data_IF_065931602999
#
_entry.id   IF_065931602999
#
_cell.length_a   1.000
_cell.length_b   1.000
_cell.length_c   1.000
_cell.angle_alpha   90.00
_cell.angle_beta   90.00
_cell.angle_gamma   90.00
#
_symmetry.space_group_name_H-M   'P 1'
#
loop_
_entity.id
_entity.type
_entity.pdbx_description
1 polymer ?
#
# COMPACT_ATOMS: atom_id res chain seq x y z
N UNK A 1 15.21 -9.82 0.02
CA UNK A 1 15.70 -8.31 0.32
C UNK A 1 14.39 -7.55 0.07
N UNK A 2 14.11 -6.83 0.93
CA UNK A 2 12.44 -6.31 0.69
C UNK A 2 12.55 -5.65 -0.50
N UNK A 3 11.88 -5.59 -0.82
CA UNK A 3 11.16 -4.84 -2.51
C UNK A 3 10.59 -3.25 -2.54
N UNK A 4 11.01 -2.47 -2.90
CA UNK A 4 10.15 -1.35 -2.94
C UNK A 4 8.72 -1.04 -3.53
N UNK A 5 7.83 -0.75 -3.21
CA UNK A 5 6.56 -0.64 -4.11
C UNK A 5 5.84 0.49 -3.94
N UNK A 6 4.83 0.93 -4.78
CA UNK A 6 4.04 2.23 -4.25
C UNK A 6 2.75 1.73 -5.58
N UNK A 7 1.67 1.95 -5.08
CA UNK A 7 0.51 1.45 -5.48
C UNK A 7 0.13 2.96 -6.49
N UNK A 8 -0.28 2.65 -8.16
CA UNK A 8 -0.51 3.66 -9.03
C UNK A 8 -1.70 4.86 -8.58
N UNK A 9 -2.72 3.59 -7.68
CA UNK A 9 -3.97 4.95 -7.23
C UNK A 9 -2.83 6.44 -6.10
N UNK A 10 -1.55 6.04 -5.80
CA UNK A 10 -0.66 7.05 -5.05
C UNK A 10 -0.31 8.44 -6.01
N UNK A 11 -0.55 8.03 -7.34
CA UNK A 11 -0.16 9.16 -8.70
C UNK A 11 -1.23 9.51 -9.29
N UNK A 12 -1.16 10.90 -9.63
CA UNK A 12 -1.70 11.65 -10.57
C UNK A 12 -1.31 10.94 -12.57
N UNK A 13 -2.49 11.29 -13.21
CA UNK A 13 -1.86 10.99 -14.96
C UNK A 13 -2.47 9.79 -15.02
N UNK A 14 -1.67 9.40 -16.43
CA UNK A 14 -2.05 8.38 -17.39
C UNK A 14 -1.08 7.46 -17.03
N UNK A 15 -2.07 5.81 -16.50
CA UNK A 15 -1.71 4.61 -16.24
C UNK A 15 -0.15 4.19 -16.69
N UNK A 16 0.48 4.75 -18.51
CA UNK A 16 1.85 5.02 -18.76
C UNK A 16 2.80 5.66 -18.20
N UNK A 17 2.45 7.09 -18.21
CA UNK A 17 3.20 8.34 -17.11
C UNK A 17 3.83 7.96 -16.01
N UNK A 18 2.24 7.14 -15.19
CA UNK A 18 2.50 6.73 -13.80
C UNK A 18 3.84 5.46 -13.67
N UNK A 19 4.05 4.74 -14.77
CA UNK A 19 4.50 3.43 -14.37
C UNK A 19 5.99 4.08 -14.88
N UNK A 20 6.08 4.88 -16.06
CA UNK A 20 7.48 5.70 -16.09
C UNK A 20 7.93 6.28 -14.90
N UNK A 21 6.93 7.06 -14.19
CA UNK A 21 7.65 8.17 -13.01
C UNK A 21 8.24 7.21 -12.07
N UNK A 22 6.94 5.93 -11.78
CA UNK A 22 7.62 4.52 -10.92
C UNK A 22 8.91 4.48 -11.13
N UNK A 23 9.33 3.59 -12.15
CA UNK A 23 10.50 3.38 -12.15
C UNK A 23 11.43 4.07 -12.74
N UNK A 24 11.57 5.27 -12.68
CA UNK A 24 12.45 6.14 -12.82
C UNK A 24 12.70 7.46 -11.52
N UNK A 25 11.86 7.30 -10.94
CA UNK A 25 12.15 7.22 -9.11
C UNK A 25 12.76 6.19 -8.80
N UNK A 26 13.09 5.28 -9.18
CA UNK A 26 13.77 3.49 -8.72
C UNK A 26 13.21 2.67 -7.97
N UNK A 27 11.72 2.71 -7.56
CA UNK A 27 11.06 1.10 -7.30
C UNK A 27 11.26 0.39 -7.92
N UNK A 28 11.12 -1.02 -7.11
CA UNK A 28 11.40 -2.40 -7.67
C UNK A 28 10.22 -2.73 -8.31
N UNK A 29 8.58 -2.54 -7.62
CA UNK A 29 7.79 -2.99 -7.78
C UNK A 29 6.89 -2.03 -7.75
N UNK A 30 5.50 -2.56 -8.14
CA UNK A 30 3.90 -1.60 -8.69
C UNK A 30 2.58 -2.62 -8.02
N UNK A 31 1.94 -1.90 -7.43
CA UNK A 31 0.70 -2.14 -7.53
C UNK A 31 -0.31 -1.55 -8.69
N UNK A 32 -0.87 -2.23 -9.75
CA UNK A 32 -1.94 -1.65 -10.02
C UNK A 32 -3.41 -1.65 -9.73
N UNK A 33 -3.55 -0.19 -9.82
CA UNK A 33 -4.99 -0.52 -8.88
C UNK A 33 -6.40 -0.07 -10.09
N UNK A 34 -7.24 -1.01 -10.02
CA UNK A 34 -8.15 -1.52 -10.99
C UNK A 34 -8.99 -0.63 -11.82
N UNK A 35 -8.54 0.98 -11.48
CA UNK A 35 -9.62 1.61 -11.94
C UNK A 35 -8.36 2.49 -13.05
N UNK A 36 -7.11 2.37 -12.75
CA UNK A 36 -6.03 2.57 -13.86
C UNK A 36 -6.53 1.75 -15.19
N UNK A 37 -6.59 0.93 -15.34
CA UNK A 37 -6.82 -0.35 -16.29
C UNK A 37 -8.05 0.41 -17.05
N UNK A 38 -9.11 0.72 -16.35
CA UNK A 38 -10.12 1.54 -16.99
C UNK A 38 -9.85 2.49 -17.69
N UNK A 39 -9.03 3.49 -17.59
CA UNK A 39 -8.21 4.71 -18.25
C UNK A 39 -7.55 4.38 -19.16
N UNK A 40 -6.95 3.35 -19.44
CA UNK A 40 -5.58 3.28 -20.38
C UNK A 40 -6.11 2.12 -21.56
N UNK A 41 -6.11 2.84 -22.70
CA UNK A 41 -6.82 2.51 -23.86
C UNK A 41 -5.62 1.27 -24.50
N UNK A 42 -5.24 0.74 -23.64
CA UNK A 42 -4.37 -0.53 -24.09
C UNK A 42 -5.19 -1.85 -23.14
N UNK A 43 -4.43 -2.95 -23.78
CA UNK A 43 -5.06 -4.34 -22.84
C UNK A 43 -4.05 -4.54 -21.60
N UNK A 44 -4.22 -5.50 -20.65
CA UNK A 44 -3.52 -6.45 -19.80
C UNK A 44 -2.21 -6.22 -19.79
N UNK A 45 -1.90 -7.11 -21.25
CA UNK A 45 -0.69 -7.62 -21.92
C UNK A 45 0.00 -6.52 -21.70
N UNK A 46 -0.10 -5.61 -22.37
CA UNK A 46 0.28 -4.12 -22.87
C UNK A 46 0.96 -3.70 -22.02
N UNK A 47 0.40 -3.41 -21.10
CA UNK A 47 0.52 -3.01 -19.08
C UNK A 47 1.73 -3.98 -18.89
N UNK A 48 1.42 -5.12 -18.82
CA UNK A 48 2.38 -5.95 -18.28
C UNK A 48 3.90 -5.91 -18.99
N UNK A 49 3.80 -5.65 -20.55
CA UNK A 49 4.97 -5.68 -21.34
C UNK A 49 5.50 -4.22 -20.79
N UNK A 50 4.88 -3.44 -20.40
CA UNK A 50 5.53 -1.34 -20.14
C UNK A 50 6.03 -2.05 -19.16
N UNK A 51 5.54 -2.29 -18.20
CA UNK A 51 6.48 -2.73 -16.67
C UNK A 51 7.74 -3.45 -16.94
N UNK A 52 7.74 -4.63 -17.72
CA UNK A 52 8.69 -5.37 -18.24
C UNK A 52 9.67 -4.66 -18.63
N UNK A 53 9.16 -3.95 -20.00
CA UNK A 53 10.32 -3.04 -20.24
C UNK A 53 10.76 -1.66 -19.74
N UNK A 54 10.67 -1.23 -18.35
CA UNK A 54 10.80 -0.62 -17.68
C UNK A 54 11.38 -1.47 -16.40
N UNK A 55 11.89 -2.11 -16.40
CA UNK A 55 12.46 -3.41 -15.35
C UNK A 55 11.35 -3.30 -13.93
N UNK A 56 10.00 -2.76 -14.00
CA UNK A 56 9.14 -3.02 -12.85
C UNK A 56 8.29 -4.57 -12.87
N UNK A 57 8.70 -5.14 -11.55
CA UNK A 57 7.36 -6.11 -11.24
C UNK A 57 6.18 -5.91 -10.87
N UNK A 58 4.82 -6.18 -11.26
CA UNK A 58 3.96 -5.78 -10.62
C UNK A 58 3.27 -7.18 -9.30
N UNK A 59 3.43 -6.28 -8.23
CA UNK A 59 3.60 -7.26 -7.05
C UNK A 59 1.99 -7.32 -5.99
N UNK A 60 1.28 -6.67 -6.74
CA UNK A 60 -0.27 -6.83 -6.22
C UNK A 60 -1.39 -6.00 -7.03
N UNK A 61 -2.36 -6.85 -7.47
CA UNK A 61 -3.65 -6.00 -8.24
C UNK A 61 -4.92 -6.11 -7.50
N UNK A 62 -5.24 -5.09 -7.52
CA UNK A 62 -6.26 -4.27 -6.28
C UNK A 62 -7.23 -3.21 -6.84
N UNK A 63 -8.09 -3.30 -6.22
CA UNK A 63 -8.97 -3.82 -5.05
C UNK A 63 -10.06 -4.79 -5.62
N UNK A 64 -10.40 -5.82 -4.95
CA UNK A 64 -10.95 -6.82 -5.07
C UNK A 64 -12.34 -5.91 -3.65
N UNK A 65 -13.18 -5.91 -4.12
CA UNK A 65 -14.31 -5.14 -3.13
C UNK A 65 -15.58 -6.18 -2.88
N UNK A 66 -15.66 -6.40 -1.32
CA UNK A 66 -17.36 -6.83 -1.60
C UNK A 66 -17.29 -8.14 -1.53
N UNK A 67 -16.87 -9.02 -1.08
CA UNK A 67 -16.22 -10.64 -1.76
C UNK A 67 -17.07 -11.12 -0.37
N UNK A 68 -16.26 -11.39 1.13
CA UNK A 68 -16.72 -12.43 2.34
C UNK A 68 -17.80 -12.34 2.62
N UNK A 69 -18.54 -12.98 3.08
CA UNK A 69 -19.50 -12.98 3.94
C UNK A 69 -21.12 -12.88 3.22
N UNK A 70 -21.24 -12.40 2.18
CA UNK A 70 -22.59 -12.27 1.15
C UNK A 70 -23.54 -13.54 1.18
N UNK A 71 -24.61 -13.31 0.83
CA UNK A 71 -25.69 -14.21 0.83
C UNK A 71 -25.45 -14.75 -0.14
N UNK A 72 -26.34 -15.79 -0.97
CA UNK A 72 -26.79 -16.25 -2.18
C UNK A 72 -27.93 -15.42 -2.39
N UNK A 73 -27.97 -15.01 -3.80
CA UNK A 73 -27.24 -15.33 -5.17
C UNK A 73 -25.56 -14.89 -5.73
N UNK A 74 -25.51 -13.48 -4.42
CA UNK A 74 -24.45 -12.67 -4.28
C UNK A 74 -22.74 -13.69 -3.95
N UNK A 75 -23.30 -14.19 -3.57
CA UNK A 75 -21.88 -15.65 -3.22
C UNK A 75 -21.15 -15.93 -4.69
N UNK A 76 -22.15 -16.93 -5.31
CA UNK A 76 -22.00 -17.58 -6.31
C UNK A 76 -21.39 -16.52 -7.39
N UNK A 77 -21.85 -14.96 -7.51
CA UNK A 77 -21.38 -14.04 -7.92
C UNK A 77 -20.25 -13.24 -7.67
N UNK A 78 -20.24 -13.34 -6.44
CA UNK A 78 -18.90 -12.48 -6.30
C UNK A 78 -17.77 -13.71 -6.70
N UNK A 79 -17.31 -15.31 -5.91
CA UNK A 79 -16.92 -15.70 -7.08
C UNK A 79 -16.71 -16.17 -8.39
N UNK A 80 -17.58 -15.99 -9.03
CA UNK A 80 -17.65 -15.92 -11.12
C UNK A 80 -17.03 -14.83 -10.83
N UNK A 81 -17.02 -13.57 -10.02
CA UNK A 81 -15.97 -12.02 -10.27
C UNK A 81 -14.66 -12.59 -10.22
N UNK A 82 -14.72 -13.01 -9.03
CA UNK A 82 -13.32 -13.54 -8.76
C UNK A 82 -12.16 -14.12 -9.73
N UNK A 83 -12.89 -15.49 -10.25
CA UNK A 83 -11.97 -16.25 -11.30
C UNK A 83 -12.23 -15.18 -12.40
N UNK A 84 -12.79 -14.25 -12.92
CA UNK A 84 -12.33 -13.44 -13.95
C UNK A 84 -11.03 -12.41 -13.68
N UNK A 85 -11.17 -12.29 -12.35
CA UNK A 85 -9.85 -11.31 -11.72
C UNK A 85 -8.69 -12.36 -11.74
N UNK A 86 -8.57 -13.45 -11.67
CA UNK A 86 -7.63 -14.53 -12.00
C UNK A 86 -6.86 -14.71 -13.72
N UNK A 87 -7.86 -14.57 -14.08
CA UNK A 87 -7.76 -14.06 -15.75
C UNK A 87 -7.05 -12.86 -16.35
N UNK A 88 -7.26 -11.86 -15.69
CA UNK A 88 -6.51 -10.80 -15.57
C UNK A 88 -5.68 -10.49 -15.10
N UNK A 89 -5.43 -11.34 -14.24
CA UNK A 89 -3.90 -11.39 -12.88
C UNK A 89 -2.69 -11.95 -13.90
N UNK A 90 -3.19 -12.89 -14.73
CA UNK A 90 -2.56 -13.50 -15.61
C UNK A 90 -1.94 -12.85 -16.72
N UNK A 91 -2.73 -12.15 -16.94
CA UNK A 91 -2.63 -11.42 -18.35
C UNK A 91 -1.35 -10.10 -18.07
N UNK A 92 -1.55 -9.65 -16.78
CA UNK A 92 -0.85 -8.58 -16.22
C UNK A 92 0.71 -9.68 -15.70
N UNK A 93 0.45 -11.14 -15.35
CA UNK A 93 2.02 -11.32 -15.04
C UNK A 93 1.85 -11.26 -14.07
N UNK A 94 1.07 -11.04 -12.60
CA UNK A 94 0.84 -10.77 -11.19
C UNK A 94 0.43 -12.04 -9.74
N UNK A 95 0.92 -12.43 -9.03
CA UNK A 95 -0.13 -13.49 -8.53
C UNK A 95 -1.03 -12.85 -7.38
N UNK A 96 -0.87 -11.90 -6.79
CA UNK A 96 -1.05 -11.73 -5.61
C UNK A 96 -2.47 -10.38 -5.97
N UNK A 97 -3.99 -11.27 -5.41
CA UNK A 97 -5.11 -10.44 -5.52
C UNK A 97 -5.39 -9.92 -4.15
N UNK A 98 -5.39 -8.50 -4.04
CA UNK A 98 -6.04 -7.60 -2.48
C UNK A 98 -7.19 -7.85 -2.52
N UNK A 99 -7.99 -8.27 -1.36
CA UNK A 99 -9.31 -8.49 -1.35
C UNK A 99 -9.55 -7.81 -0.05
N UNK A 100 -10.21 -6.22 -0.14
CA UNK A 100 -10.45 -5.46 1.38
C UNK A 100 -11.59 -5.49 1.78
N UNK A 101 -11.65 -5.90 2.94
CA UNK A 101 -13.03 -5.98 3.67
C UNK A 101 -14.31 -5.47 3.74
N UNK A 102 -15.59 -6.48 3.20
CA UNK A 102 -16.62 -5.60 2.56
C UNK A 102 -16.97 -4.73 3.36
N UNK A 103 -17.89 -4.00 2.65
CA UNK A 103 -18.92 -2.52 3.37
C UNK A 103 -19.77 -3.11 3.06
N UNK A 104 -20.67 -4.30 2.25
CA UNK A 104 -21.74 -3.67 1.83
C UNK A 104 -22.87 -4.36 3.08
N UNK A 105 -23.90 -3.14 2.95
CA UNK A 105 -25.16 -3.59 4.05
C UNK A 105 -25.43 -5.35 3.91
N UNK A 106 -25.49 -5.70 3.24
CA UNK A 106 -25.62 -7.10 2.69
C UNK A 106 -25.01 -7.80 3.31
N UNK A 107 -23.95 -7.65 3.61
CA UNK A 107 -23.11 -8.74 4.67
C UNK A 107 -23.62 -9.51 5.77
N UNK A 108 -23.46 -10.73 5.87
CA UNK A 108 -23.48 -11.08 6.65
C UNK A 108 -23.15 -11.44 8.03
N UNK A 109 -21.70 -10.85 8.02
CA UNK A 109 -20.43 -11.12 8.89
C UNK A 109 -20.57 -12.78 9.13
N UNK A 110 -19.46 -13.05 10.77
CA UNK A 110 -18.88 -14.22 10.94
C UNK A 110 -17.77 -14.51 10.53
N UNK A 111 -16.56 -14.66 11.49
CA UNK A 111 -15.50 -14.80 10.94
C UNK A 111 -15.12 -16.29 10.64
N UNK A 112 -16.30 -17.43 11.05
CA UNK A 112 -15.68 -18.69 10.28
C UNK A 112 -16.77 -18.52 8.96
N UNK A 113 -18.00 -17.89 8.56
CA UNK A 113 -17.96 -18.22 7.21
C UNK A 113 -17.27 -17.43 6.32
N UNK A 114 -16.23 -16.08 6.97
CA UNK A 114 -15.63 -15.49 6.13
C UNK A 114 -13.79 -16.44 5.94
N UNK A 115 -13.95 -17.13 6.99
CA UNK A 115 -12.48 -17.89 6.63
C UNK A 115 -12.84 -19.11 5.56
N UNK A 116 -14.44 -19.50 6.13
CA UNK A 116 -14.72 -20.89 4.70
C UNK A 116 -14.84 -20.45 3.20
N UNK A 117 -14.97 -18.88 3.67
CA UNK A 117 -15.46 -18.25 1.85
C UNK A 117 -13.72 -18.20 1.28
N UNK A 118 -12.63 -17.32 2.24
CA UNK A 118 -11.26 -17.26 1.84
C UNK A 118 -10.76 -18.81 1.73
N UNK A 119 -11.17 -20.00 2.59
CA UNK A 119 -10.75 -21.35 2.09
C UNK A 119 -11.02 -22.08 0.47
N UNK A 120 -12.04 -21.59 0.18
CA UNK A 120 -13.01 -22.44 -0.84
C UNK A 120 -12.01 -20.88 -2.05
N UNK A 121 -12.31 -19.48 -1.91
CA UNK A 121 -10.98 -19.04 -2.60
C UNK A 121 -9.72 -19.50 -2.92
N UNK A 122 -8.93 -19.71 -1.71
CA UNK A 122 -7.62 -20.10 -1.77
C UNK A 122 -7.60 -21.50 -2.70
N UNK A 123 -8.57 -22.54 -2.69
CA UNK A 123 -8.69 -23.30 -3.29
C UNK A 123 -8.13 -23.20 -4.96
N UNK A 124 -9.34 -22.34 -5.53
CA UNK A 124 -9.61 -21.84 -6.76
C UNK A 124 -8.59 -20.94 -7.38
N UNK A 125 -7.61 -19.99 -6.68
CA UNK A 125 -6.14 -19.19 -6.50
C UNK A 125 -5.32 -20.17 -6.63
N UNK A 126 -4.85 -21.04 -5.93
CA UNK A 126 -3.85 -22.41 -5.96
C UNK A 126 -3.56 -22.86 -7.31
N UNK A 127 -5.02 -23.73 -7.29
CA UNK A 127 -4.96 -23.86 -9.06
C UNK A 127 -4.39 -23.49 -10.25
N UNK A 128 -4.38 -21.84 -10.01
CA UNK A 128 -3.97 -20.81 -10.59
C UNK A 128 -2.04 -20.55 -10.97
N UNK A 129 -1.69 -20.72 -9.77
CA UNK A 129 -0.62 -20.35 -9.29
C UNK A 129 -0.50 -18.85 -8.80
N UNK A 130 -2.16 -18.88 -8.13
CA UNK A 130 -2.15 -17.18 -7.37
C UNK A 130 -2.69 -17.37 -6.11
N UNK A 131 -2.39 -16.23 -5.56
CA UNK A 131 -2.85 -15.81 -3.83
C UNK A 131 -2.97 -14.70 -3.80
N UNK A 132 -4.09 -14.83 -2.77
CA UNK A 132 -5.46 -13.78 -2.43
C UNK A 132 -5.06 -13.43 -1.00
N UNK A 133 -4.73 -11.65 -0.43
CA UNK A 133 -4.25 -11.12 0.53
C UNK A 133 -5.81 -10.58 0.92
N UNK A 134 -5.78 -10.62 2.13
CA UNK A 134 -7.09 -9.91 3.05
C UNK A 134 -6.90 -8.91 3.37
N UNK A 135 -7.20 -7.40 3.45
CA UNK A 135 -7.10 -5.73 3.81
C UNK A 135 -8.28 -5.90 4.71
N UNK A 136 -8.61 -5.15 6.12
CA UNK A 136 -8.78 -5.06 6.95
C UNK A 136 -9.11 -3.49 6.51
N UNK A 137 -10.00 -3.02 6.03
CA UNK A 137 -10.38 -1.80 5.85
C UNK A 137 -10.85 -0.83 7.61
N UNK A 138 -10.63 -0.03 8.10
CA UNK A 138 -11.06 0.49 9.40
C UNK A 138 -12.79 0.75 9.01
N UNK A 139 -13.42 0.94 8.05
CA UNK A 139 -14.57 1.49 7.77
C UNK A 139 -15.96 0.04 7.52
N UNK A 140 -14.60 -1.44 7.42
CA UNK A 140 -15.56 -2.32 7.41
C UNK A 140 -16.60 -2.91 7.92
N UNK A 141 -17.70 -3.65 7.47
CA UNK A 141 -19.28 -3.92 7.91
C UNK A 141 -18.88 -4.24 9.16
N UNK A 142 -18.39 -5.52 9.49
CA UNK A 142 -18.20 -6.45 10.68
C UNK A 142 -16.35 -6.95 10.53
N UNK A 143 -15.49 -6.57 9.80
CA UNK A 143 -13.72 -7.10 9.67
C UNK A 143 -13.55 -5.30 9.76
N UNK A 144 -13.06 -4.88 10.48
CA UNK A 144 -12.55 -3.39 10.44
C UNK A 144 -10.92 -3.72 11.12
N UNK A 145 -10.87 -4.58 12.21
CA UNK A 145 -9.71 -4.59 12.76
C UNK A 145 -8.81 -5.66 11.90
N UNK A 146 -7.08 -5.63 11.74
CA UNK A 146 -6.50 -6.23 11.24
C UNK A 146 -6.24 -7.51 12.04
N UNK A 147 -6.50 -7.47 13.27
CA UNK A 147 -6.58 -8.62 14.35
C UNK A 147 -7.78 -9.57 13.69
N UNK A 148 -8.68 -9.08 13.63
CA UNK A 148 -9.93 -10.16 13.22
C UNK A 148 -9.80 -10.52 11.58
N UNK A 149 -9.25 -9.70 11.01
CA UNK A 149 -8.91 -10.53 9.52
C UNK A 149 -7.64 -11.46 9.47
N UNK A 150 -6.40 -11.42 10.35
CA UNK A 150 -5.74 -12.20 10.91
C UNK A 150 -6.73 -13.90 11.24
N UNK A 151 -7.42 -13.50 12.01
CA UNK A 151 -7.86 -14.39 12.85
C UNK A 151 -8.68 -15.15 11.48
N UNK A 152 -9.81 -14.67 10.50
CA UNK A 152 -9.97 -14.84 9.68
C UNK A 152 -9.02 -16.27 8.60
N UNK A 153 -8.38 -15.63 7.66
CA UNK A 153 -6.53 -15.85 7.35
C UNK A 153 -6.17 -17.47 7.84
N UNK A 154 -5.85 -17.32 9.48
CA UNK A 154 -5.66 -18.28 10.27
C UNK A 154 -6.54 -19.17 10.16
N UNK A 155 -8.09 -18.73 10.26
CA UNK A 155 -9.20 -20.50 9.96
C UNK A 155 -9.15 -20.77 8.79
N UNK A 156 -8.92 -19.90 7.81
CA UNK A 156 -9.35 -20.30 6.21
C UNK A 156 -7.58 -21.77 6.29
N UNK A 157 -6.79 -21.01 6.76
CA UNK A 157 -5.69 -22.28 6.89
C UNK A 157 -5.23 -22.75 5.60
N UNK A 158 -5.05 -21.87 4.59
CA UNK A 158 -4.56 -22.06 3.36
C UNK A 158 -3.26 -21.54 2.50
N UNK A 159 -2.65 -21.83 2.18
CA UNK A 159 -1.27 -21.63 1.82
C UNK A 159 -1.57 -20.42 0.87
N UNK A 160 -2.52 -20.14 0.09
CA UNK A 160 -3.04 -19.26 -0.77
C UNK A 160 -3.58 -18.42 -0.05
N UNK A 161 -3.66 -18.27 0.90
CA UNK A 161 -4.75 -16.65 1.75
C UNK A 161 -3.12 -16.54 2.78
N UNK A 162 -3.53 -15.29 2.48
CA UNK A 162 -2.50 -14.20 3.39
C UNK A 162 -3.64 -12.71 4.12
N UNK A 163 -2.57 -12.27 5.13
CA UNK A 163 -2.74 -11.18 4.94
C UNK A 163 -2.28 -9.79 4.35
N UNK A 164 -2.87 -8.95 4.37
CA UNK A 164 -2.19 -7.33 3.97
C UNK A 164 -2.27 -6.51 4.89
N UNK A 165 -0.91 -5.97 5.40
CA UNK A 165 -1.22 -5.19 6.77
C UNK A 165 -1.11 -3.90 5.87
N UNK A 166 -2.15 -2.67 6.33
CA UNK A 166 -2.23 -1.03 5.79
C UNK A 166 -1.60 -0.47 7.48
N UNK A 167 -1.21 0.43 6.99
CA UNK A 167 -0.23 1.18 8.58
C UNK A 167 -1.51 2.02 8.65
N UNK A 168 -2.23 2.61 7.54
CA UNK A 168 -3.67 4.11 8.68
C UNK A 168 -4.37 3.32 8.56
N UNK A 169 -4.51 1.93 8.18
CA UNK A 169 -6.40 1.67 8.52
C UNK A 169 -5.64 0.39 10.27
N UNK A 170 -4.41 0.42 10.68
CA UNK A 170 -4.06 0.23 11.80
C UNK A 170 -4.05 1.26 13.04
N UNK A 171 -3.21 2.43 12.63
CA UNK A 171 -2.98 3.31 13.37
C UNK A 171 -3.93 4.62 13.26
N UNK A 172 -4.97 4.94 12.37
CA UNK A 172 -5.89 5.82 12.18
C UNK A 172 -7.32 5.16 13.46
N UNK A 173 -7.30 4.42 13.56
CA UNK A 173 -8.06 4.04 14.95
C UNK A 173 -7.78 3.54 16.16
N UNK A 174 -6.30 3.82 15.96
CA UNK A 174 -5.57 3.65 17.19
C UNK A 174 -5.06 2.10 17.96
N UNK A 175 -5.28 1.28 16.48
CA UNK A 175 -5.52 -0.41 17.18
C UNK A 175 -3.87 -0.70 17.61
N UNK A 176 -3.48 -1.02 18.76
CA UNK A 176 -2.20 -1.88 19.06
C UNK A 176 -1.16 -3.02 17.76
N UNK A 177 -0.35 -1.86 17.57
CA UNK A 177 0.64 -2.80 16.66
C UNK A 177 1.31 -3.73 17.26
N UNK A 178 1.46 -3.86 18.90
CA UNK A 178 2.24 -4.76 19.11
C UNK A 178 2.09 -5.99 18.85
N UNK A 179 0.87 -6.64 18.88
CA UNK A 179 -0.30 -7.48 18.28
C UNK A 179 0.08 -8.35 16.79
N UNK A 180 0.86 -7.19 15.61
CA UNK A 180 1.51 -8.06 14.61
C UNK A 180 2.55 -9.17 14.72
N UNK A 181 3.19 -8.90 16.04
CA UNK A 181 4.32 -9.76 16.15
C UNK A 181 4.07 -11.48 16.15
N UNK A 182 2.56 -11.09 16.47
CA UNK A 182 2.09 -12.99 16.87
C UNK A 182 1.69 -13.41 15.48
N UNK A 183 1.83 -12.72 14.46
CA UNK A 183 1.72 -13.26 12.92
C UNK A 183 2.73 -13.66 12.43
N UNK A 184 2.95 -15.20 11.62
CA UNK A 184 3.57 -15.70 10.74
C UNK A 184 3.96 -14.95 9.52
N UNK A 185 5.27 -13.77 9.53
CA UNK A 185 5.76 -13.10 8.47
C UNK A 185 5.47 -13.82 7.07
N UNK A 186 5.39 -15.04 7.06
CA UNK A 186 5.14 -16.11 5.61
C UNK A 186 3.77 -15.79 5.49
N UNK A 187 2.75 -15.70 6.12
CA UNK A 187 1.44 -14.97 5.93
C UNK A 187 0.95 -13.55 5.76
N UNK A 188 2.38 -12.36 5.95
CA UNK A 188 1.93 -11.48 5.30
C UNK A 188 2.13 -11.54 3.89
N UNK A 189 1.26 -11.06 3.06
CA UNK A 189 1.63 -10.49 1.66
C UNK A 189 2.05 -9.54 1.30
N UNK A 190 1.48 -8.82 1.94
CA UNK A 190 1.90 -7.22 1.38
C UNK A 190 1.71 -6.73 2.81
N UNK A 191 2.79 -4.93 3.16
CA UNK A 191 2.56 -4.35 3.87
C UNK A 191 2.59 -2.98 3.06
N UNK A 192 1.36 -2.49 3.30
CA UNK A 192 1.00 -0.74 2.68
C UNK A 192 1.35 0.19 3.73
N UNK A 193 1.89 1.31 3.30
CA UNK A 193 2.07 2.37 4.08
C UNK A 193 1.49 3.51 3.89
N UNK A 194 0.99 4.34 4.58
CA UNK A 194 0.51 5.87 4.38
C UNK A 194 0.57 6.93 6.13
N UNK A 195 1.02 7.31 5.99
CA UNK A 195 1.20 8.16 6.96
C UNK A 195 -0.25 8.98 6.85
N UNK A 196 -0.51 9.72 8.08
CA UNK A 196 -1.56 11.46 7.30
C UNK A 196 -1.31 11.88 8.55
N UNK A 197 -1.48 13.49 8.33
CA UNK A 197 -2.24 14.52 9.28
C UNK A 197 -2.66 14.16 10.80
N UNK A 198 -2.81 14.27 12.14
CA UNK A 198 -4.05 14.03 12.90
C UNK A 198 -5.19 15.20 12.61
N UNK A 199 -6.27 14.82 12.01
CA UNK A 199 -7.30 15.67 11.44
C UNK A 199 -8.38 15.18 12.27
N UNK A 200 -9.53 16.40 12.48
CA UNK A 200 -10.82 15.27 13.37
C UNK A 200 -11.88 15.39 11.95
N UNK A 201 -11.74 13.97 11.16
CA UNK A 201 -12.53 13.55 10.08
C UNK A 201 -12.91 12.49 10.61
N UNK A 202 -13.68 11.66 9.92
CA UNK A 202 -14.86 10.88 9.65
C UNK A 202 -13.02 9.80 8.86
N UNK A 203 -12.75 8.24 9.48
CA UNK A 203 -11.68 8.08 9.07
C UNK A 203 -11.89 7.39 7.69
N UNK A 204 -13.06 7.49 6.91
CA UNK A 204 -13.25 7.18 5.52
C UNK A 204 -12.68 8.52 4.84
N UNK A 205 -13.50 9.31 5.24
CA UNK A 205 -13.12 10.76 4.67
C UNK A 205 -11.63 11.45 4.90
N UNK A 206 -11.33 10.86 5.92
CA UNK A 206 -9.67 11.07 6.65
C UNK A 206 -8.45 10.00 5.31
N UNK A 207 -8.75 8.93 5.23
CA UNK A 207 -7.96 8.04 4.27
C UNK A 207 -8.27 8.32 3.03
N UNK A 208 -9.10 8.91 2.69
CA UNK A 208 -9.22 9.17 0.94
C UNK A 208 -8.95 10.43 0.50
N UNK A 209 -8.55 11.22 1.15
CA UNK A 209 -8.34 12.76 1.35
C UNK A 209 -6.55 13.24 1.61
N UNK A 210 -6.12 12.74 2.95
CA UNK A 210 -5.17 13.23 3.27
C UNK A 210 -4.18 12.13 3.78
N UNK A 211 -4.58 10.23 3.37
CA UNK A 211 -3.09 9.95 3.98
C UNK A 211 -1.92 10.38 3.10
N UNK A 212 -0.63 10.49 3.55
CA UNK A 212 0.71 11.11 3.18
C UNK A 212 1.52 10.03 2.92
N UNK A 213 2.85 10.47 2.78
CA UNK A 213 4.25 9.46 2.51
C UNK A 213 4.97 9.19 4.33
N UNK A 214 5.11 8.16 4.50
CA UNK A 214 5.27 8.28 5.99
C UNK A 214 6.54 9.45 5.98
N UNK A 215 6.35 9.85 7.13
CA UNK A 215 7.66 11.07 8.21
C UNK A 215 6.79 12.56 7.22
N UNK A 216 5.79 12.49 6.52
CA UNK A 216 4.95 13.48 6.00
C UNK A 216 3.48 14.04 7.13
N UNK A 217 3.15 13.04 8.05
CA UNK A 217 2.04 12.78 8.85
C UNK A 217 2.43 12.58 10.49
N UNK A 218 1.37 12.29 11.03
CA UNK A 218 1.48 12.21 12.85
C UNK A 218 1.45 11.14 13.37
N UNK A 219 0.93 10.13 12.32
CA UNK A 219 1.08 8.47 12.51
C UNK A 219 2.04 8.11 12.75
N UNK A 220 2.33 7.06 13.71
CA UNK A 220 3.02 6.25 14.45
C UNK A 220 3.75 5.14 13.66
N UNK A 221 4.13 5.89 12.47
CA UNK A 221 4.41 5.00 10.51
C UNK A 221 5.42 3.68 11.24
N UNK A 222 6.64 4.45 12.13
CA UNK A 222 7.79 3.61 13.00
C UNK A 222 7.24 2.32 13.76
N UNK A 223 6.65 2.68 15.05
CA UNK A 223 6.05 1.72 15.92
C UNK A 223 5.21 0.31 15.00
N UNK A 224 4.76 0.94 14.09
CA UNK A 224 4.06 -0.20 13.07
C UNK A 224 5.26 -1.12 12.15
N UNK A 225 6.13 -0.30 11.72
CA UNK A 225 7.01 -1.18 10.85
C UNK A 225 8.02 -2.02 11.92
N UNK A 226 8.53 -1.34 13.26
CA UNK A 226 8.95 -2.83 13.99
C UNK A 226 8.22 -3.64 14.61
N UNK A 227 6.81 -3.63 14.65
CA UNK A 227 6.03 -4.77 14.93
C UNK A 227 5.91 -5.48 13.95
N UNK A 228 5.82 -5.07 12.53
CA UNK A 228 6.31 -5.75 11.30
C UNK A 228 7.40 -7.04 10.91
N UNK A 229 8.55 -6.16 11.28
CA UNK A 229 9.84 -6.38 10.83
C UNK A 229 9.78 -7.69 12.27
N UNK A 230 9.54 -7.24 13.01
CA UNK A 230 9.60 -8.16 14.53
C UNK A 230 8.75 -9.81 13.93
N UNK A 231 7.79 -9.60 13.09
CA UNK A 231 7.31 -10.69 12.60
C UNK A 231 8.46 -11.69 11.57
N UNK A 232 9.18 -11.24 11.06
CA UNK A 232 10.56 -11.75 10.24
C UNK A 232 9.76 -11.46 8.86
N UNK A 233 8.84 -10.26 8.36
CA UNK A 233 8.78 -9.78 6.80
C UNK A 233 9.57 -9.90 6.37
N UNK A 234 9.46 -10.19 4.87
CA UNK A 234 10.55 -10.34 4.16
C UNK A 234 9.83 -9.62 2.88
N UNK A 235 9.01 -9.53 2.36
CA UNK A 235 8.21 -9.53 1.19
C UNK A 235 8.11 -7.88 0.95
N UNK A 236 7.12 -7.66 -0.06
CA UNK A 236 7.30 -6.15 -0.46
C UNK A 236 6.95 -4.96 0.25
N UNK A 237 7.57 -3.81 0.41
CA UNK A 237 6.87 -2.63 1.55
C UNK A 237 6.75 -1.48 -0.04
N UNK A 238 5.29 -1.30 0.41
CA UNK A 238 4.45 -0.65 -0.41
C UNK A 238 3.78 0.61 -0.08
N UNK A 239 4.06 1.87 -0.72
CA UNK A 239 3.21 3.19 -0.38
C UNK A 239 1.81 2.73 -1.38
N UNK A 240 0.54 3.08 -0.01
CA UNK A 240 -1.01 3.56 -1.25
C UNK A 240 -1.51 4.39 -0.61
N UNK A 241 -1.54 5.47 -1.47
CA UNK A 241 -1.86 6.75 -0.89
C UNK A 241 -3.01 7.22 -2.00
N UNK A 242 -3.96 7.78 -0.82
CA UNK A 242 -5.18 8.73 -1.17
C UNK A 242 -5.11 10.09 -0.97
N UNK A 243 -4.75 10.76 -1.94
CA UNK A 243 -4.30 12.18 -1.63
C UNK A 243 -5.09 13.13 -2.62
N UNK A 244 -5.49 14.50 -2.55
CA UNK A 244 -6.09 15.03 -3.25
C UNK A 244 -4.96 15.74 -3.77
N UNK A 245 -4.03 16.53 -2.92
CA UNK A 245 -3.01 17.78 -3.36
C UNK A 245 -2.20 16.59 -4.31
N UNK A 246 -1.87 15.36 -4.00
CA UNK A 246 -0.57 14.01 -4.88
C UNK A 246 -1.41 14.02 -6.35
N UNK A 247 -2.56 13.95 -6.46
CA UNK A 247 -4.07 13.81 -7.47
C UNK A 247 -3.76 15.17 -8.24
N UNK A 248 -3.28 16.20 -7.89
CA UNK A 248 -3.26 17.77 -8.52
C UNK A 248 -1.48 17.90 -8.89
N UNK A 249 -0.72 17.05 -8.22
CA UNK A 249 0.78 17.52 -8.48
C UNK A 249 1.13 16.72 -9.77
N UNK A 250 2.58 16.68 -10.17
CA UNK A 250 3.36 16.01 -10.76
C UNK A 250 3.97 14.53 -10.80
N UNK A 251 3.60 13.77 -11.33
CA UNK A 251 3.36 12.12 -11.01
C UNK A 251 5.61 11.91 -10.39
N UNK A 252 6.23 12.24 -11.12
CA UNK A 252 7.38 12.40 -11.22
C UNK A 252 7.94 13.27 -9.82
N UNK A 253 7.51 14.42 -9.53
CA UNK A 253 8.12 14.35 -8.17
C UNK A 253 7.46 13.97 -7.14
N UNK A 254 6.06 13.19 -7.17
CA UNK A 254 5.59 12.59 -6.18
C UNK A 254 6.32 11.08 -6.04
N UNK A 255 6.73 10.51 -6.96
CA UNK A 255 7.16 9.33 -7.11
C UNK A 255 8.57 9.16 -6.44
N UNK A 256 9.31 10.33 -6.56
CA UNK A 256 10.84 10.28 -5.90
C UNK A 256 10.29 10.60 -4.67
N UNK A 257 9.41 11.69 -4.11
CA UNK A 257 8.98 11.79 -2.76
C UNK A 257 9.42 10.44 -2.08
N UNK A 258 8.07 9.24 -2.60
CA UNK A 258 7.79 8.64 -2.07
C UNK A 258 9.00 7.28 -1.75
N UNK A 259 9.52 7.15 -2.87
CA UNK A 259 10.77 6.62 -2.38
C UNK A 259 11.61 7.44 -1.61
N UNK A 260 11.72 8.33 -1.71
CA UNK A 260 12.64 9.31 -0.18
C UNK A 260 11.93 8.86 1.04
N UNK A 261 11.11 8.77 0.89
CA UNK A 261 9.85 8.30 2.66
C UNK A 261 10.44 7.02 2.75
N UNK A 262 10.04 6.03 2.14
CA UNK A 262 10.83 4.86 2.46
C UNK A 262 12.33 4.79 2.82
N UNK A 263 13.27 5.33 2.16
CA UNK A 263 14.53 5.03 2.45
C UNK A 263 14.81 5.78 4.20
N UNK A 264 13.87 6.96 4.25
CA UNK A 264 14.08 7.44 5.34
C UNK A 264 13.55 6.76 6.28
N UNK A 265 12.45 6.18 6.29
CA UNK A 265 12.19 4.87 7.28
C UNK A 265 12.70 3.89 7.69
N UNK A 266 13.39 3.13 6.11
CA UNK A 266 14.30 2.22 6.32
C UNK A 266 15.84 2.56 7.69
N UNK A 267 15.75 3.56 6.98
CA UNK A 267 17.25 3.96 7.89
C UNK A 267 16.90 4.06 9.47
N UNK A 268 15.89 4.71 9.76
CA UNK A 268 15.08 4.73 11.27
C UNK A 268 15.01 3.41 11.70
N UNK A 269 14.73 2.25 10.88
CA UNK A 269 14.60 1.23 11.65
C UNK A 269 15.42 0.04 11.77
N UNK A 270 16.54 0.52 11.16
CA UNK A 270 18.05 -0.03 11.10
C UNK A 270 18.40 -0.64 12.72
N UNK A 271 19.10 -1.43 13.12
CA UNK A 271 19.42 -2.61 12.13
C UNK A 271 18.47 -4.07 11.76
N UNK A 272 17.70 -3.85 12.52
CA UNK A 272 16.20 -4.41 12.94
C UNK A 272 15.66 -4.67 11.34
N UNK A 273 15.48 -4.09 10.35
CA UNK A 273 14.98 -4.32 9.03
C UNK A 273 15.68 -4.12 8.46
N UNK A 274 15.89 -5.66 7.30
CA UNK A 274 17.22 -5.70 6.42
C UNK A 274 17.16 -4.65 5.38
N UNK A 275 18.37 -3.96 5.60
CA UNK A 275 18.88 -3.14 4.77
C UNK A 275 18.49 -2.92 3.38
N UNK A 276 18.25 -1.59 2.35
CA UNK A 276 18.48 -1.76 1.18
C UNK A 276 20.19 -2.31 0.56
N UNK A 277 20.76 -2.19 -0.26
CA UNK A 277 21.96 -2.12 -0.81
C UNK A 277 22.02 -0.55 -0.94
N UNK A 278 22.69 -0.26 0.23
CA UNK A 278 23.28 0.92 0.22
C UNK A 278 23.98 1.58 1.75
N UNK A 279 25.03 2.83 1.40
CA UNK A 279 25.58 2.93 2.65
C UNK A 279 24.49 3.35 3.62
N UNK A 280 24.55 3.00 4.74
CA UNK A 280 23.66 4.08 5.74
C UNK A 280 23.46 5.64 5.62
N UNK A 281 22.30 6.40 5.99
CA UNK A 281 22.05 7.84 5.47
C UNK A 281 23.32 8.10 6.64
N UNK A 282 23.88 9.28 6.15
CA UNK A 282 25.29 10.31 7.09
C UNK A 282 24.26 10.60 7.97
N UNK A 283 24.55 10.33 9.12
CA UNK A 283 24.10 11.22 10.30
C UNK A 283 23.92 12.91 9.87
N UNK A 284 22.81 13.25 10.22
CA UNK A 284 22.15 14.77 10.39
C UNK A 284 23.09 15.65 10.87
N UNK A 285 23.31 16.11 10.28
CA UNK A 285 24.40 17.85 10.96
C UNK A 285 24.04 17.94 12.06
N UNK A 286 24.26 18.59 12.62
CA UNK A 286 24.02 19.56 13.81
C UNK A 286 23.86 20.88 13.50
N UNK A 287 22.78 22.07 13.70
CA UNK A 287 22.74 22.87 13.09
C UNK A 287 23.20 24.14 14.00
N UNK A 288 24.08 24.72 14.30
CA UNK A 288 24.11 26.25 14.91
C UNK A 288 23.77 27.60 14.52
N UNK A 289 22.37 27.17 13.66
CA UNK A 289 21.64 28.21 13.30
C UNK A 289 21.85 29.12 11.60
N UNK A 290 21.15 30.02 11.30
CA UNK A 290 21.52 30.88 10.46
C UNK A 290 22.69 31.20 10.16
N UNK A 291 23.55 31.24 9.45
CA UNK A 291 25.08 31.36 8.98
C UNK A 291 24.52 33.17 8.43
N UNK A 292 24.09 32.93 7.26
CA UNK A 292 23.40 34.27 6.90
C UNK A 292 22.51 34.05 5.95
N UNK A 293 21.63 34.82 5.84
CA UNK A 293 20.67 35.43 4.52
C UNK A 293 21.12 36.27 3.52
N UNK A 294 20.48 35.59 2.68
CA UNK A 294 21.11 36.08 1.39
C UNK A 294 19.98 36.49 0.34
N UNK A 295 19.78 37.88 0.07
CA UNK A 295 18.73 38.71 -0.58
C UNK A 295 19.12 38.33 -2.24
N UNK A 296 18.26 38.23 -2.87
CA UNK A 296 18.17 38.18 -4.05
C UNK A 296 17.04 39.87 -4.88
N UNK A 297 18.21 40.88 -4.98
CA UNK A 297 16.93 42.16 -4.77
C UNK A 297 18.43 42.75 -6.53
N UNK A 298 17.60 44.04 -6.40
CA UNK A 298 18.47 44.94 -7.62
C UNK A 298 19.07 45.72 -7.21
N UNK A 299 19.64 46.58 -8.07
CA UNK A 299 20.90 47.22 -7.01
C UNK A 299 20.25 48.22 -6.51
N UNK A 300 19.22 48.76 -7.32
CA UNK A 300 18.63 49.97 -6.20
C UNK A 300 18.20 49.24 -4.71
N UNK A 301 17.58 48.10 -4.82
CA UNK A 301 16.80 48.24 -3.56
C UNK A 301 17.91 47.53 -2.49
N UNK A 302 19.33 46.95 -2.80
CA UNK A 302 20.25 46.56 -2.30
C UNK A 302 20.52 47.83 -1.04
N UNK A 303 20.52 49.37 -1.95
CA UNK A 303 21.11 49.98 -0.68
C UNK A 303 20.25 50.08 0.76
N UNK A 304 18.83 49.05 0.30
CA UNK A 304 18.11 49.39 1.46
C UNK A 304 18.18 48.69 2.67
N UNK A 305 18.71 47.05 2.16
CA UNK A 305 19.31 46.25 3.11
C UNK A 305 20.76 46.63 3.49
N UNK A 306 21.24 47.06 3.04
CA UNK A 306 22.81 47.24 3.66
C UNK A 306 23.02 47.83 4.82
N UNK A 307 21.53 48.49 5.75
CA UNK A 307 21.32 49.23 6.70
C UNK A 307 20.94 48.59 8.16
#
# INVERSE_FOLDING_TARGET
MNKRSIATVSLSGALDEKLRAIAAAGFDEVEIFENDLLSFGAGPRDIAKLCHDLNLKICAFQPFRDFEGMPEPQRARNFARAERKFDLMQELGTDLLLICSNVSPSSLGGIDRAADDFRELGERAAKRGLRVGYEALAWGRHVNDYRDAWEIVRRADHPAIGIILDSFHALAPGFPVRAMASIPGDKIFLVQLADAPKLELDILSWSRHFRSFPGQGDLPVGEFMQAVAATGYAGPLSLEIFNDQFRAGSAAQTAVDGLRSLILLEDQLAPDWPKFSGEPLAPKAKSGGTGFIEFAVNETKAGELAR
#
